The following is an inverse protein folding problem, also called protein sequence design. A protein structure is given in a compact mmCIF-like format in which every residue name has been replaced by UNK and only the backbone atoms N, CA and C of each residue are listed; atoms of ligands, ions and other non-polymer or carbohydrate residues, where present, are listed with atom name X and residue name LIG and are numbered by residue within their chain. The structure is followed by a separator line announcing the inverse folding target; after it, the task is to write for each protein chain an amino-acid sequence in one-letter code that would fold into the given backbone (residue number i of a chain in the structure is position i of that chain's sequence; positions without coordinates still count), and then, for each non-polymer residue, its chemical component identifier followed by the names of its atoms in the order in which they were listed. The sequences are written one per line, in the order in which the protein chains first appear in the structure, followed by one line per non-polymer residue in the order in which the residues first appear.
data_IF_497284640373
#
_entry.id   IF_497284640373
#
_cell.length_a   1.000
_cell.length_b   1.000
_cell.length_c   1.000
_cell.angle_alpha   90.00
_cell.angle_beta   90.00
_cell.angle_gamma   90.00
#
_symmetry.space_group_name_H-M   'P 1'
#
loop_
_entity.id
_entity.type
_entity.pdbx_description
1 polymer ?
#
# COMPACT_ATOMS: atom_id res chain seq x y z
N UNK A 1 -26.95 11.17 -5.16
CA UNK A 1 -25.75 10.87 -4.85
C UNK A 1 -25.21 9.52 -4.88
N UNK A 2 -24.66 9.02 -5.85
CA UNK A 2 -24.39 7.36 -5.90
C UNK A 2 -23.14 6.95 -5.17
N UNK A 3 -22.92 6.82 -3.64
CA UNK A 3 -22.10 6.93 -3.03
C UNK A 3 -20.41 5.97 -3.90
N UNK A 4 -19.33 6.75 -3.83
CA UNK A 4 -18.29 5.86 -4.46
C UNK A 4 -17.73 5.01 -3.25
N UNK A 5 -17.94 3.40 -4.23
CA UNK A 5 -17.27 2.13 -3.41
C UNK A 5 -15.42 2.23 -2.73
N UNK A 6 -15.59 2.58 -1.82
CA UNK A 6 -14.37 2.55 -1.47
C UNK A 6 -13.94 0.94 -0.71
N UNK A 7 -13.30 0.25 -1.11
CA UNK A 7 -12.73 -0.73 -0.90
C UNK A 7 -11.21 -0.50 0.33
N UNK A 8 -10.83 -1.10 1.43
CA UNK A 8 -9.90 -0.98 2.28
C UNK A 8 -9.37 -2.02 2.68
N UNK A 9 -8.01 -2.06 2.33
CA UNK A 9 -6.72 -2.99 2.78
C UNK A 9 -5.93 -2.34 3.80
N UNK A 10 -6.33 -3.27 5.41
CA UNK A 10 -5.26 -3.54 6.49
C UNK A 10 -3.96 -3.74 6.42
N UNK A 11 -2.63 -3.06 6.29
CA UNK A 11 -1.63 -3.63 6.49
C UNK A 11 -0.82 -3.78 7.95
N UNK A 12 -0.58 -5.01 7.92
CA UNK A 12 0.02 -5.32 9.64
C UNK A 12 1.69 -5.74 9.14
N UNK A 13 2.69 -5.39 9.98
CA UNK A 13 3.37 -6.41 10.26
C UNK A 13 3.67 -7.10 11.48
N UNK A 14 4.19 -8.62 11.98
CA UNK A 14 4.27 -9.03 12.71
C UNK A 14 3.09 -8.78 13.79
N UNK A 15 1.89 -8.61 13.42
CA UNK A 15 0.59 -8.38 14.15
C UNK A 15 0.43 -7.34 14.47
N UNK A 16 1.66 -5.75 14.17
CA UNK A 16 1.87 -4.51 14.37
C UNK A 16 1.03 -3.62 13.02
N UNK A 17 -0.48 -3.28 13.28
CA UNK A 17 -0.58 -2.51 12.25
C UNK A 17 0.16 -1.17 11.90
N UNK A 18 0.47 -1.52 10.86
CA UNK A 18 1.43 -0.21 9.69
C UNK A 18 0.18 1.03 9.40
N UNK A 19 -0.79 0.29 8.92
CA UNK A 19 -1.44 1.41 7.87
C UNK A 19 -2.58 1.06 6.80
N UNK A 20 -3.56 1.25 6.12
CA UNK A 20 -4.08 1.31 5.16
C UNK A 20 -3.99 1.27 3.98
N UNK A 21 -4.00 0.80 3.20
CA UNK A 21 -4.66 0.82 1.46
C UNK A 21 -6.16 1.23 1.14
N UNK A 22 -6.72 2.29 0.75
CA UNK A 22 -7.34 2.13 0.60
C UNK A 22 -7.54 2.60 -1.35
N UNK A 23 -8.05 1.39 -1.98
CA UNK A 23 -9.26 1.75 -3.43
C UNK A 23 -10.48 2.81 -3.53
N UNK A 24 -10.11 3.54 -4.43
CA UNK A 24 -11.19 4.06 -4.61
C UNK A 24 -11.48 3.84 -6.72
N UNK A 25 -12.18 4.77 -7.32
CA UNK A 25 -12.82 4.15 -8.20
C UNK A 25 -11.65 4.34 -9.32
N UNK A 26 -11.81 3.59 -10.64
CA UNK A 26 -10.69 4.73 -11.06
C UNK A 26 -9.36 4.23 -11.39
N UNK A 27 -9.17 2.98 -9.96
CA UNK A 27 -7.82 2.35 -10.31
C UNK A 27 -6.95 3.45 -9.21
N UNK A 28 -7.58 4.47 -8.37
CA UNK A 28 -6.67 5.55 -7.56
C UNK A 28 -6.85 4.92 -6.34
N UNK A 29 -5.48 4.58 -5.71
CA UNK A 29 -5.34 3.93 -4.58
C UNK A 29 -4.36 4.93 -3.38
N UNK A 30 -4.74 4.98 -2.18
CA UNK A 30 -4.30 5.70 -1.35
C UNK A 30 -3.78 5.04 -0.18
N UNK A 31 -1.87 5.10 -0.02
CA UNK A 31 -1.48 4.83 0.87
C UNK A 31 -0.88 5.47 2.09
N UNK A 32 -1.85 4.85 3.56
CA UNK A 32 -1.76 6.26 4.47
C UNK A 32 -1.06 5.08 5.56
N UNK A 33 -0.05 5.54 6.68
CA UNK A 33 0.33 5.16 7.63
C UNK A 33 -0.49 5.40 8.82
N UNK A 34 -0.73 4.46 9.74
CA UNK A 34 -1.35 4.22 10.92
C UNK A 34 -0.62 5.39 12.31
N UNK A 35 -1.23 6.53 12.63
CA UNK A 35 -0.47 6.93 13.86
C UNK A 35 -0.23 6.15 14.74
N UNK A 36 -0.58 5.43 15.44
CA UNK A 36 0.06 4.27 16.17
C UNK A 36 1.38 3.55 15.83
N UNK A 37 1.51 3.47 14.42
CA UNK A 37 2.80 3.22 13.66
C UNK A 37 4.33 4.56 13.53
N UNK A 38 3.60 5.76 13.18
CA UNK A 38 4.22 6.52 12.82
C UNK A 38 5.37 7.44 14.41
N UNK A 39 4.10 6.80 15.53
CA UNK A 39 4.71 7.62 16.96
C UNK A 39 5.44 6.57 17.65
N UNK A 40 5.38 5.36 17.18
CA UNK A 40 5.99 4.10 17.92
C UNK A 40 7.64 4.02 17.52
N UNK A 41 8.42 4.50 18.17
CA UNK A 41 9.88 4.53 18.62
C UNK A 41 10.85 3.31 18.17
N UNK A 42 9.85 2.15 18.60
CA UNK A 42 10.31 1.04 18.50
C UNK A 42 9.56 -0.15 17.33
N UNK A 43 9.15 1.03 16.02
CA UNK A 43 8.50 0.46 15.16
C UNK A 43 9.34 -0.71 14.07
N UNK A 44 8.99 -1.58 13.62
CA UNK A 44 9.61 -2.22 12.24
C UNK A 44 10.00 -1.11 11.49
N UNK A 45 11.10 -2.16 10.76
CA UNK A 45 11.39 -1.09 9.34
C UNK A 45 10.32 -1.82 8.49
N UNK A 46 9.58 -0.56 7.61
CA UNK A 46 8.88 -0.91 6.37
C UNK A 46 10.04 -1.45 5.36
N UNK A 47 11.01 -0.69 5.39
CA UNK A 47 11.78 -0.72 4.41
C UNK A 47 13.36 -0.48 4.66
N UNK A 48 14.46 -0.87 4.20
CA UNK A 48 15.60 -0.56 4.67
C UNK A 48 16.23 1.36 4.66
N UNK A 49 15.09 1.79 3.70
CA UNK A 49 15.08 3.35 3.49
C UNK A 49 14.53 3.89 4.22
N UNK A 50 13.74 3.51 5.15
CA UNK A 50 12.66 3.89 5.96
C UNK A 50 13.18 3.27 7.62
N UNK A 51 14.08 2.78 7.57
CA UNK A 51 14.71 1.97 9.04
C UNK A 51 15.15 2.79 9.87
N UNK A 52 15.85 3.81 9.46
CA UNK A 52 16.39 5.12 10.06
C UNK A 52 15.34 5.91 10.93
N UNK A 53 14.85 5.86 12.75
CA UNK A 53 13.90 7.00 12.81
C UNK A 53 14.26 8.45 12.75
N UNK A 54 15.14 8.85 12.56
CA UNK A 54 15.17 10.04 12.03
C UNK A 54 14.80 10.32 10.50
N UNK A 55 15.13 9.72 9.75
CA UNK A 55 14.68 9.60 8.39
C UNK A 55 13.41 9.44 8.09
N UNK A 56 13.24 8.55 8.92
CA UNK A 56 11.42 8.38 9.13
C UNK A 56 10.72 9.55 9.73
N UNK A 57 10.76 9.90 10.59
CA UNK A 57 10.37 11.23 10.96
C UNK A 57 10.08 12.25 9.86
N UNK A 58 11.75 12.42 9.04
CA UNK A 58 12.06 13.59 8.37
C UNK A 58 11.29 13.34 7.28
N UNK A 59 10.53 12.14 6.67
CA UNK A 59 9.66 11.40 5.49
C UNK A 59 8.38 11.17 5.48
N UNK A 60 8.14 10.73 6.73
CA UNK A 60 6.81 10.11 6.88
C UNK A 60 5.60 11.23 6.52
N UNK A 61 5.64 12.32 7.43
CA UNK A 61 4.81 13.73 7.01
C UNK A 61 4.91 13.76 5.66
N UNK A 62 5.87 13.56 4.95
CA UNK A 62 5.97 14.25 3.64
C UNK A 62 5.99 13.83 2.28
N UNK A 63 5.92 12.48 2.96
CA UNK A 63 5.43 11.04 1.42
C UNK A 63 4.06 10.26 2.00
N UNK A 64 3.64 10.29 3.15
CA UNK A 64 2.29 9.80 2.95
C UNK A 64 1.17 11.05 3.85
N UNK A 65 0.04 10.78 4.06
CA UNK A 65 -0.96 9.67 2.50
C UNK A 65 -0.43 9.88 1.51
N UNK A 66 0.26 9.03 0.78
CA UNK A 66 0.56 8.94 -0.69
C UNK A 66 -0.99 8.68 -1.91
N UNK A 67 -1.39 9.03 -2.95
CA UNK A 67 -2.06 8.74 -3.70
C UNK A 67 -1.40 8.14 -4.93
N UNK A 68 -1.71 6.90 -5.51
CA UNK A 68 -1.20 6.19 -6.84
C UNK A 68 -2.74 6.32 -7.59
N UNK A 69 -2.37 6.20 -9.03
CA UNK A 69 -3.16 6.22 -10.10
C UNK A 69 -2.74 5.05 -10.76
N UNK A 70 -3.84 4.06 -11.36
CA UNK A 70 -2.88 3.17 -12.22
C UNK A 70 -2.68 1.55 -11.58
N UNK A 71 -1.43 2.26 -10.90
CA UNK A 71 -0.69 1.31 -9.69
C UNK A 71 -1.00 1.55 -8.75
N UNK A 72 -0.73 0.64 -7.52
CA UNK A 72 -0.51 1.02 -6.04
C UNK A 72 1.37 1.65 -6.02
N UNK A 73 1.17 1.70 -4.63
CA UNK A 73 2.50 2.46 -3.88
C UNK A 73 3.90 1.42 -4.51
N UNK A 74 5.45 1.89 -5.19
CA UNK A 74 6.11 0.61 -5.22
C UNK A 74 6.35 -0.25 -3.82
N UNK A 75 6.27 0.24 -3.21
CA UNK A 75 6.39 -0.73 -1.68
C UNK A 75 5.15 -1.87 -1.32
N UNK A 76 4.40 -2.04 -2.44
CA UNK A 76 3.50 -3.06 -2.37
C UNK A 76 3.53 -3.74 -4.22
N UNK A 77 3.36 -2.72 -4.97
CA UNK A 77 3.51 -3.32 -6.53
C UNK A 77 4.78 -4.11 -6.35
N UNK A 78 5.90 -3.89 -5.83
CA UNK A 78 6.65 -4.93 -5.95
C UNK A 78 6.40 -6.52 -5.25
N UNK A 79 5.64 -6.28 -4.39
CA UNK A 79 5.28 -7.54 -3.91
C UNK A 79 4.84 -8.14 -4.37
N UNK A 80 4.06 -7.71 -6.13
CA UNK A 80 2.96 -8.64 -6.41
C UNK A 80 4.07 -9.32 -7.79
N UNK A 81 3.44 -10.70 -8.31
CA UNK A 81 4.13 -11.42 -9.16
C UNK A 81 4.15 -10.72 -10.57
N UNK A 82 5.19 -10.67 -11.08
CA UNK A 82 5.92 -10.33 -12.48
C UNK A 82 5.94 -11.54 -13.48
N UNK A 83 5.78 -10.60 -14.83
CA UNK A 83 6.01 -12.04 -16.14
C UNK A 83 4.73 -12.98 -16.07
N UNK A 84 4.88 -14.42 -16.43
CA UNK A 84 4.18 -15.16 -16.90
C UNK A 84 2.93 -15.81 -15.33
N UNK A 85 4.07 -15.19 -14.24
CA UNK A 85 2.98 -15.60 -13.49
C UNK A 85 1.91 -14.87 -12.87
N UNK A 86 1.82 -13.16 -13.56
CA UNK A 86 1.06 -12.16 -13.15
C UNK A 86 -0.46 -12.81 -14.33
N UNK A 87 0.07 -13.02 -15.28
CA UNK A 87 -0.76 -13.48 -16.85
C UNK A 87 -1.78 -15.06 -15.79
N UNK A 88 -0.67 -15.62 -15.21
CA UNK A 88 -1.73 -16.55 -15.08
C UNK A 88 -2.63 -16.60 -13.32
N UNK A 89 -2.33 -15.57 -12.83
CA UNK A 89 -3.20 -14.95 -11.70
C UNK A 89 -4.48 -14.47 -11.99
N UNK A 90 -4.30 -13.58 -13.03
CA UNK A 90 -5.32 -12.56 -13.67
C UNK A 90 -5.94 -13.55 -14.12
N UNK A 91 -5.62 -14.73 -14.95
CA UNK A 91 -6.20 -15.30 -15.83
C UNK A 91 -7.34 -16.38 -14.97
N UNK A 92 -6.73 -16.51 -14.06
CA UNK A 92 -7.41 -17.56 -12.43
C UNK A 92 -8.77 -16.28 -11.40
N UNK A 93 -8.06 -15.54 -11.30
CA UNK A 93 -9.27 -14.66 -10.19
C UNK A 93 -9.91 -13.60 -11.45
N UNK A 94 -9.69 -13.83 -12.66
CA UNK A 94 -10.76 -13.23 -13.95
C UNK A 94 -10.65 -11.51 -13.44
N UNK A 95 -9.39 -11.28 -13.07
CA UNK A 95 -9.48 -9.61 -13.26
C UNK A 95 -8.09 -9.48 -14.10
N UNK A 96 -8.40 -8.06 -14.37
CA UNK A 96 -6.99 -7.58 -15.45
C UNK A 96 -6.05 -7.37 -15.52
N UNK A 97 -4.88 -7.96 -15.95
CA UNK A 97 -3.43 -8.09 -15.96
C UNK A 97 -2.77 -6.66 -14.82
N UNK A 98 -3.27 -5.83 -15.04
CA UNK A 98 -3.03 -4.56 -15.11
C UNK A 98 -3.69 -4.19 -13.31
N UNK A 99 -4.48 -5.00 -12.95
CA UNK A 99 -5.50 -4.20 -11.53
C UNK A 99 -4.25 -4.97 -10.34
N UNK A 100 -3.92 -4.11 -9.83
CA UNK A 100 -3.01 -3.86 -8.88
C UNK A 100 -4.09 -4.52 -7.26
N UNK A 101 -4.62 -3.58 -6.84
CA UNK A 101 -5.96 -3.67 -5.81
C UNK A 101 -6.98 -4.55 -6.24
N UNK A 102 -7.70 -5.14 -5.47
CA UNK A 102 -8.65 -5.80 -5.48
C UNK A 102 -9.82 -5.31 -5.22
#
# INVERSE_FOLDING_TARGET
MAGEQVSALRLTLHGQLVGYVAGYAHNRTVLSLAPSFVEDANRPALTLSLANPATFAARAGKSFPVATNMQLHPLLSNLLPEGALRQLLAQRLKVHEHNEFP
#
